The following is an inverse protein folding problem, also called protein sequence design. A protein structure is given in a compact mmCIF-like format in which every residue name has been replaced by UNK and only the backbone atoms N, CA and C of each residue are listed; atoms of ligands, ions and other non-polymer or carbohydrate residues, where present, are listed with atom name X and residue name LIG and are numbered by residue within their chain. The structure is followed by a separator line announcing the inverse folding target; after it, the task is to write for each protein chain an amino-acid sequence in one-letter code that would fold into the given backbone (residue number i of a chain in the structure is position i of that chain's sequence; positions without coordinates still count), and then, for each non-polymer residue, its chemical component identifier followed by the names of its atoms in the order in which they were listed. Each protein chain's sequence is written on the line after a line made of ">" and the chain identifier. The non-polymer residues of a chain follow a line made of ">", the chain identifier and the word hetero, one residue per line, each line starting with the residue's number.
data_IF_044196379567
#
_entry.id   IF_044196379567
#
_cell.length_a   1.000
_cell.length_b   1.000
_cell.length_c   1.000
_cell.angle_alpha   90.00
_cell.angle_beta   90.00
_cell.angle_gamma   90.00
#
_symmetry.space_group_name_H-M   'P 1'
#
loop_
_entity.id
_entity.type
_entity.pdbx_description
1 polymer ?
#
# COMPACT_ATOMS: atom_id res chain seq x y z
N UNK A 1 -27.17 -10.88 25.40
CA UNK A 1 -26.36 -11.67 24.69
C UNK A 1 -26.58 -12.86 23.54
N UNK A 2 -26.31 -12.67 23.02
CA UNK A 2 -26.95 -13.77 21.69
C UNK A 2 -25.43 -15.14 21.63
N UNK A 3 -26.55 -16.34 22.49
CA UNK A 3 -25.01 -17.65 22.14
C UNK A 3 -25.28 -17.44 20.75
N UNK A 4 -24.16 -17.32 20.41
CA UNK A 4 -24.07 -18.25 18.62
C UNK A 4 -24.02 -19.81 19.15
N UNK A 5 -25.11 -20.61 18.38
CA UNK A 5 -25.71 -21.76 18.73
C UNK A 5 -24.35 -23.28 19.01
N UNK A 6 -24.93 -24.25 18.87
CA UNK A 6 -23.61 -25.93 19.00
C UNK A 6 -22.86 -25.83 17.61
N UNK A 7 -23.13 -25.01 16.44
CA UNK A 7 -22.30 -24.89 15.49
C UNK A 7 -20.62 -24.52 15.81
N UNK A 8 -19.75 -25.58 15.01
CA UNK A 8 -18.17 -25.34 15.28
C UNK A 8 -18.04 -24.14 14.20
N UNK A 9 -17.66 -22.83 15.18
CA UNK A 9 -17.15 -21.75 14.75
C UNK A 9 -15.63 -21.85 14.47
N UNK A 10 -15.11 -21.49 12.74
CA UNK A 10 -14.02 -21.46 13.14
C UNK A 10 -13.48 -19.89 12.51
N UNK A 11 -12.69 -19.46 12.93
CA UNK A 11 -11.54 -17.73 12.68
C UNK A 11 -10.85 -18.09 11.82
N UNK A 12 -10.50 -17.71 10.71
CA UNK A 12 -9.59 -17.39 10.12
C UNK A 12 -8.95 -15.91 10.35
N UNK A 13 -8.14 -16.36 11.03
CA UNK A 13 -7.36 -14.96 11.29
C UNK A 13 -6.05 -14.36 10.81
N UNK A 14 -6.68 -13.44 9.77
CA UNK A 14 -5.61 -12.75 8.82
C UNK A 14 -4.84 -11.58 9.49
N UNK A 15 -5.27 -11.18 10.73
CA UNK A 15 -4.24 -9.98 11.23
C UNK A 15 -3.14 -10.40 11.88
N UNK A 16 -2.33 -11.67 11.72
CA UNK A 16 -1.46 -12.21 11.99
C UNK A 16 -0.46 -11.99 10.82
N UNK A 17 -0.40 -11.76 9.68
CA UNK A 17 -0.02 -11.12 8.30
C UNK A 17 0.48 -10.02 8.79
N UNK A 18 2.37 -10.14 7.81
CA UNK A 18 3.19 -8.94 8.61
C UNK A 18 2.49 -7.68 8.39
N UNK A 19 1.64 -6.97 7.78
CA UNK A 19 1.04 -5.38 8.01
C UNK A 19 -0.07 -5.50 8.64
N UNK A 20 -0.43 -6.65 9.58
CA UNK A 20 -1.84 -7.42 10.09
C UNK A 20 -2.94 -6.99 9.51
N UNK A 21 -2.79 -7.22 8.23
CA UNK A 21 -4.43 -6.84 7.27
C UNK A 21 -4.26 -8.23 6.40
N UNK A 22 -5.64 -8.87 6.14
CA UNK A 22 -5.45 -9.76 5.09
C UNK A 22 -5.04 -9.25 3.12
N UNK A 23 -4.81 -7.91 3.10
CA UNK A 23 -4.08 -7.24 2.43
C UNK A 23 -2.87 -7.36 1.51
N UNK A 24 -2.31 -8.20 3.14
CA UNK A 24 -1.08 -8.99 2.18
C UNK A 24 -0.74 -9.75 1.23
N UNK A 25 -1.84 -10.38 1.33
CA UNK A 25 -2.01 -11.71 -0.24
C UNK A 25 -2.46 -11.10 -1.19
N UNK A 26 -2.83 -9.95 -1.39
CA UNK A 26 -2.60 -8.84 -2.40
C UNK A 26 -1.48 -8.69 -2.60
N UNK A 27 -1.18 -8.00 -1.50
CA UNK A 27 0.54 -7.00 -1.67
C UNK A 27 1.69 -8.03 -2.26
N UNK A 28 1.75 -9.46 -1.95
CA UNK A 28 2.73 -10.17 -1.97
C UNK A 28 2.27 -11.05 -3.32
N UNK A 29 1.57 -11.00 -4.22
CA UNK A 29 0.94 -11.40 -5.41
C UNK A 29 1.01 -10.22 -6.14
N UNK A 30 1.44 -8.66 -6.28
CA UNK A 30 1.34 -7.82 -6.80
C UNK A 30 2.75 -7.44 -6.69
N UNK A 31 3.58 -7.87 -5.62
CA UNK A 31 5.25 -7.29 -5.86
C UNK A 31 5.21 -8.78 -6.74
N UNK A 32 5.51 -9.73 -6.38
CA UNK A 32 6.04 -10.74 -7.17
C UNK A 32 5.72 -10.24 -8.34
N UNK A 33 5.03 -10.52 -8.91
CA UNK A 33 4.84 -10.05 -10.57
C UNK A 33 5.37 -8.54 -11.33
N UNK A 34 5.33 -7.86 -9.92
CA UNK A 34 6.20 -6.70 -10.16
C UNK A 34 8.13 -6.61 -10.57
N UNK A 35 8.62 -7.59 -9.55
CA UNK A 35 9.73 -7.77 -9.69
C UNK A 35 10.06 -9.13 -11.05
N UNK A 36 9.00 -9.63 -11.34
CA UNK A 36 9.11 -10.52 -12.37
C UNK A 36 8.73 -9.89 -13.64
N UNK A 37 8.81 -8.75 -13.61
CA UNK A 37 8.85 -7.95 -14.80
C UNK A 37 9.57 -6.90 -15.14
N UNK A 38 10.45 -6.98 -13.80
CA UNK A 38 11.59 -6.51 -13.93
C UNK A 38 11.52 -4.37 -13.50
N UNK A 39 10.24 -4.80 -12.46
CA UNK A 39 9.70 -3.32 -12.60
C UNK A 39 11.10 -2.52 -11.49
N UNK A 40 11.19 -1.53 -11.48
CA UNK A 40 12.22 -0.72 -10.40
C UNK A 40 11.39 -0.40 -8.99
N UNK A 41 10.42 0.11 -9.38
CA UNK A 41 9.52 0.69 -8.45
C UNK A 41 8.03 0.46 -8.95
N UNK A 42 6.94 0.54 -7.80
CA UNK A 42 5.72 0.53 -7.56
C UNK A 42 4.57 1.96 -7.31
N UNK A 43 3.96 2.12 -8.18
CA UNK A 43 2.88 2.28 -7.38
C UNK A 43 1.50 2.55 -7.52
N UNK A 44 0.56 2.33 -6.38
CA UNK A 44 -0.26 2.54 -5.31
C UNK A 44 -1.30 3.99 -5.04
N UNK A 45 -2.75 3.59 -5.56
CA UNK A 45 -3.56 4.94 -5.00
C UNK A 45 -4.02 4.13 -4.13
N UNK A 46 -4.09 4.24 -3.07
CA UNK A 46 -5.22 3.65 -1.38
C UNK A 46 -4.85 4.97 -0.09
N UNK A 47 -5.70 4.94 0.48
CA UNK A 47 -6.10 5.79 1.77
C UNK A 47 -6.27 4.65 2.70
N UNK A 48 -5.94 3.43 2.60
CA UNK A 48 -5.89 2.61 3.65
C UNK A 48 -5.00 1.24 4.03
N UNK A 49 -5.09 0.35 4.85
CA UNK A 49 -4.00 -0.36 4.61
C UNK A 49 -3.36 -1.51 3.37
N UNK A 50 -3.96 -1.17 1.95
CA UNK A 50 -3.63 -1.57 0.92
C UNK A 50 -2.42 -0.77 0.40
N UNK A 51 -1.96 0.39 0.88
CA UNK A 51 -0.90 1.04 0.49
C UNK A 51 -0.01 0.93 1.64
N UNK A 52 -0.09 0.77 2.83
CA UNK A 52 1.23 0.24 4.06
C UNK A 52 1.27 -1.49 3.52
N UNK A 53 0.46 -2.53 3.05
CA UNK A 53 1.18 -4.00 2.65
C UNK A 53 1.87 -3.67 1.42
N UNK A 54 1.43 -2.58 0.82
CA UNK A 54 2.05 -3.14 -0.77
C UNK A 54 3.60 -1.64 -0.41
N UNK A 55 3.32 -0.81 0.58
CA UNK A 55 4.51 -0.45 0.63
C UNK A 55 6.02 -1.40 1.85
N UNK A 56 4.76 -1.96 2.64
CA UNK A 56 6.12 -2.99 3.30
C UNK A 56 6.55 -4.41 2.33
N UNK A 57 6.19 -4.93 1.27
CA UNK A 57 6.30 -5.79 0.76
C UNK A 57 7.38 -5.19 -0.41
N UNK A 58 6.69 -4.02 -1.13
CA UNK A 58 7.90 -3.01 -1.85
C UNK A 58 9.26 -2.98 -1.52
N UNK A 59 9.38 -2.65 -0.25
CA UNK A 59 10.54 -2.42 0.72
C UNK A 59 11.45 -3.83 0.99
N UNK A 60 10.55 -5.03 0.99
CA UNK A 60 10.79 -6.34 1.45
C UNK A 60 11.67 -6.88 -0.39
N UNK A 61 10.89 -6.94 -0.94
CA UNK A 61 11.24 -6.98 -2.87
C UNK A 61 12.41 -5.55 -3.14
N UNK A 62 12.99 -4.85 -2.57
CA UNK A 62 14.29 -4.07 -2.96
C UNK A 62 13.36 -3.46 -4.12
N UNK A 63 11.92 -3.10 -4.45
CA UNK A 63 11.51 -2.02 -5.24
C UNK A 63 11.22 -0.43 -4.27
N UNK A 64 11.25 0.56 -5.24
CA UNK A 64 10.60 1.42 -4.76
C UNK A 64 9.28 1.57 -4.64
N UNK A 65 8.67 2.53 -3.96
CA UNK A 65 7.37 2.52 -3.66
C UNK A 65 6.35 3.90 -3.47
N UNK A 66 5.36 4.52 -4.39
CA UNK A 66 4.72 5.34 -4.43
C UNK A 66 3.37 5.26 -4.28
N UNK A 67 2.77 5.88 -2.67
CA UNK A 67 1.82 6.06 -2.52
C UNK A 67 0.98 6.89 -2.83
N UNK A 68 -0.25 7.09 -3.21
CA UNK A 68 -0.70 7.94 -4.17
C UNK A 68 -1.99 7.66 -2.84
N UNK A 69 -2.50 9.23 -1.98
CA UNK A 69 -3.47 9.06 -1.09
C UNK A 69 -3.88 10.20 -0.58
N UNK A 70 -4.73 10.49 -0.06
CA UNK A 70 -5.47 12.02 0.63
C UNK A 70 -5.00 12.71 1.62
N UNK A 71 -5.19 13.97 1.88
CA UNK A 71 -4.42 14.62 3.22
C UNK A 71 -5.54 14.45 4.37
N UNK A 72 -6.95 13.34 4.11
CA UNK A 72 -7.45 13.36 4.90
C UNK A 72 -6.95 12.05 6.10
N UNK A 73 -5.98 11.14 4.99
CA UNK A 73 -5.53 10.00 5.55
C UNK A 73 -5.36 9.80 7.12
N UNK A 74 -5.38 8.86 7.85
CA UNK A 74 -5.64 8.95 9.22
C UNK A 74 -3.50 8.49 9.63
N UNK A 75 -3.39 9.05 10.31
CA UNK A 75 -1.89 9.65 10.77
C UNK A 75 -1.63 8.11 10.82
N UNK A 76 -1.67 6.92 11.64
CA UNK A 76 -1.44 6.03 12.04
C UNK A 76 -0.71 5.02 10.63
N UNK A 77 -1.86 5.15 9.54
CA UNK A 77 -1.82 4.46 8.09
C UNK A 77 -0.80 5.13 7.29
N UNK A 78 -0.60 6.19 7.53
CA UNK A 78 0.35 7.45 7.06
C UNK A 78 1.63 6.89 7.30
N UNK A 79 1.99 6.94 8.61
CA UNK A 79 3.38 6.48 9.33
C UNK A 79 3.44 5.26 8.62
N UNK A 80 2.88 4.40 8.87
CA UNK A 80 3.34 2.59 8.24
C UNK A 80 3.86 2.73 6.80
N UNK A 81 2.68 3.46 6.15
CA UNK A 81 3.50 3.52 4.47
C UNK A 81 4.83 4.27 4.86
N UNK A 82 4.91 5.24 5.06
CA UNK A 82 6.55 5.78 5.31
C UNK A 82 7.44 5.02 6.18
N UNK A 83 7.41 4.94 7.43
CA UNK A 83 8.16 3.79 7.80
C UNK A 83 9.07 2.62 7.04
N UNK A 84 7.99 2.57 6.31
CA UNK A 84 8.13 1.38 4.93
C UNK A 84 9.25 1.56 3.94
N UNK A 85 9.30 3.18 4.01
CA UNK A 85 10.08 3.79 3.18
C UNK A 85 9.72 4.62 1.83
N UNK A 86 7.86 4.09 2.11
CA UNK A 86 7.11 4.33 0.66
C UNK A 86 7.47 6.47 0.76
N UNK A 87 7.58 6.48 -0.79
CA UNK A 87 7.08 8.18 -0.95
C UNK A 87 5.42 8.65 -0.85
N UNK A 88 4.96 8.63 0.13
CA UNK A 88 3.43 8.90 0.28
C UNK A 88 3.09 10.68 -0.15
N UNK A 89 2.45 10.58 -1.51
CA UNK A 89 2.15 11.81 -1.66
C UNK A 89 0.67 11.81 -1.63
N UNK A 90 0.17 13.28 -0.83
CA UNK A 90 -1.04 13.23 -0.38
C UNK A 90 -1.98 14.41 -1.55
N UNK A 91 -2.77 14.20 -1.75
CA UNK A 91 -4.10 14.82 -2.58
C UNK A 91 -5.23 15.30 -1.92
N UNK A 92 -5.50 16.58 -2.03
CA UNK A 92 -6.41 17.14 -1.34
C UNK A 92 -8.21 16.83 -1.70
N UNK A 93 -8.12 15.88 -3.07
CA UNK A 93 -9.21 15.02 -3.90
C UNK A 93 -8.91 13.85 -3.85
N UNK A 94 -9.87 13.16 -3.65
CA UNK A 94 -9.82 11.76 -4.37
C UNK A 94 -9.84 11.37 -5.68
N UNK A 95 -10.17 12.34 -6.95
CA UNK A 95 -10.18 12.12 -8.36
C UNK A 95 -8.88 12.30 -8.76
N UNK A 96 -8.08 13.46 -7.76
CA UNK A 96 -6.42 13.70 -8.87
C UNK A 96 -5.31 12.88 -8.36
N UNK A 97 -5.48 11.60 -7.41
CA UNK A 97 -4.94 10.86 -7.06
C UNK A 97 -4.47 9.89 -8.76
N UNK A 98 -5.09 9.71 -9.67
CA UNK A 98 -4.83 8.62 -10.69
C UNK A 98 -4.44 9.47 -11.67
N UNK A 99 -4.46 10.99 -11.66
CA UNK A 99 -4.07 11.73 -12.66
C UNK A 99 -2.44 11.26 -12.80
N UNK A 100 -2.12 11.63 -11.55
CA UNK A 100 -0.07 11.42 -11.43
C UNK A 100 0.54 10.34 -12.57
N UNK A 101 -0.13 9.05 -12.16
CA UNK A 101 0.50 7.55 -12.71
C UNK A 101 1.12 7.86 -14.23
N UNK A 102 0.75 8.78 -14.77
CA UNK A 102 0.61 9.04 -16.60
C UNK A 102 2.11 9.90 -16.63
N UNK A 103 3.13 10.23 -15.88
CA UNK A 103 4.01 11.08 -16.01
C UNK A 103 5.39 10.55 -15.11
N UNK A 104 5.98 10.10 -15.98
CA UNK A 104 7.58 9.15 -15.58
C UNK A 104 8.31 9.98 -15.26
N UNK A 105 8.62 11.54 -14.91
CA UNK A 105 9.66 12.50 -14.70
C UNK A 105 9.82 13.49 -13.43
N UNK A 106 8.54 13.48 -13.40
CA UNK A 106 8.12 14.92 -11.57
C UNK A 106 6.46 14.35 -11.61
N UNK A 107 6.69 14.57 -9.93
CA UNK A 107 5.45 14.16 -9.49
C UNK A 107 4.90 15.55 -9.62
N UNK A 108 3.64 16.30 -9.25
CA UNK A 108 3.73 17.87 -9.66
C UNK A 108 3.65 17.90 -8.16
N UNK A 109 3.59 17.22 -6.83
CA UNK A 109 3.58 17.18 -5.41
C UNK A 109 5.42 17.61 -5.49
N UNK A 110 6.25 17.41 -6.27
CA UNK A 110 7.49 17.05 -5.97
C UNK A 110 8.44 16.16 -5.31
N UNK A 111 7.74 15.12 -5.47
CA UNK A 111 8.55 13.84 -5.16
C UNK A 111 9.10 13.69 -6.81
N UNK A 112 10.88 13.17 -5.84
CA UNK A 112 11.81 12.80 -6.86
C UNK A 112 11.35 10.97 -6.78
N UNK A 113 11.03 10.24 -7.83
CA UNK A 113 10.92 8.68 -7.86
C UNK A 113 12.40 8.23 -7.60
N UNK A 114 12.13 7.31 -6.13
CA UNK A 114 13.42 6.78 -6.03
C UNK A 114 14.01 6.01 -7.32
N UNK A 115 15.32 6.45 -7.45
CA UNK A 115 16.48 6.36 -8.18
C UNK A 115 16.83 4.60 -8.29
N UNK A 116 17.08 4.36 -9.49
CA UNK A 116 17.49 2.97 -9.95
C UNK A 116 18.90 2.32 -9.69
#
# INVERSE_FOLDING_TARGET
>A
MNRLGPHRLILKDEARNPTWSFKDRLAAAAITKAVASGASTVIVSSTGNHGAAVAAYAAAAGLGCVVLTVSSVPREISILMRADGACVVAYDKGPDRGRCCGKRSRCSAGCRYPES
#
